data_IF_940050964324
#
_entry.id   IF_940050964324
#
_cell.length_a   1.000
_cell.length_b   1.000
_cell.length_c   1.000
_cell.angle_alpha   90.00
_cell.angle_beta   90.00
_cell.angle_gamma   90.00
#
_symmetry.space_group_name_H-M   'P 1'
#
loop_
_entity.id
_entity.type
_entity.pdbx_description
1 polymer ?
#
# COMPACT_ATOMS: atom_id res chain seq x y z
N UNK A 1 9.41 13.41 -16.37
CA UNK A 1 7.72 13.53 -17.08
C UNK A 1 8.36 14.75 -17.83
N UNK A 2 8.02 16.13 -17.39
CA UNK A 2 7.66 16.74 -18.03
C UNK A 2 8.73 17.58 -19.60
N UNK A 3 10.27 17.66 -19.11
CA UNK A 3 11.08 18.17 -20.31
C UNK A 3 11.21 16.51 -21.53
N UNK A 4 11.35 15.75 -21.15
CA UNK A 4 11.16 14.18 -21.87
C UNK A 4 10.17 14.06 -22.65
N UNK A 5 9.12 13.85 -21.97
CA UNK A 5 8.19 12.95 -22.68
C UNK A 5 6.70 14.49 -22.73
N UNK A 6 6.92 15.67 -22.63
CA UNK A 6 6.10 16.81 -22.69
C UNK A 6 5.08 17.02 -22.67
N UNK A 7 4.46 16.18 -21.61
CA UNK A 7 3.41 16.13 -20.64
C UNK A 7 2.58 17.63 -20.29
N UNK A 8 1.49 17.71 -20.52
CA UNK A 8 1.12 19.35 -20.56
C UNK A 8 0.67 19.49 -18.93
N UNK A 9 0.17 18.48 -18.32
CA UNK A 9 -0.13 18.79 -16.71
C UNK A 9 -0.16 16.96 -16.20
N UNK A 10 -0.04 17.15 -15.08
CA UNK A 10 0.45 16.10 -13.98
C UNK A 10 -0.27 16.26 -12.84
N UNK A 11 -1.61 15.56 -12.44
CA UNK A 11 -2.31 15.59 -11.07
C UNK A 11 -1.61 14.19 -10.45
N UNK A 12 -1.32 14.65 -9.21
CA UNK A 12 -0.66 13.38 -8.27
C UNK A 12 -1.31 13.43 -6.71
N UNK A 13 -1.60 12.19 -6.22
CA UNK A 13 -2.25 12.07 -5.26
C UNK A 13 -2.25 10.89 -4.23
N UNK A 14 -2.69 11.15 -2.79
CA UNK A 14 -2.16 9.83 -2.54
C UNK A 14 -2.85 8.59 -2.70
N UNK A 15 -2.48 7.66 -2.84
CA UNK A 15 -3.27 6.23 -2.87
C UNK A 15 -4.62 6.20 -2.17
N UNK A 16 -4.55 6.27 -0.87
CA UNK A 16 -5.69 6.12 0.05
C UNK A 16 -6.41 6.97 0.16
N UNK A 17 -5.90 8.47 -0.13
CA UNK A 17 -7.13 9.12 -0.84
C UNK A 17 -8.01 9.14 -2.02
N UNK A 18 -7.33 8.18 -3.05
CA UNK A 18 -8.13 7.81 -4.62
C UNK A 18 -8.86 7.01 -4.00
N UNK A 19 -8.10 5.54 -3.10
CA UNK A 19 -9.08 4.18 -3.11
C UNK A 19 -9.92 5.12 -1.92
N UNK A 20 -10.35 6.14 -1.37
CA UNK A 20 -11.43 6.20 -0.25
C UNK A 20 -12.46 6.96 -1.29
N UNK A 21 -12.01 7.64 -2.54
CA UNK A 21 -12.61 8.34 -3.36
C UNK A 21 -13.57 7.41 -4.13
N UNK A 22 -12.66 6.45 -4.57
CA UNK A 22 -13.24 5.68 -5.59
C UNK A 22 -14.40 4.66 -4.85
N UNK A 23 -13.96 5.17 -3.43
CA UNK A 23 -15.37 4.15 -2.75
C UNK A 23 -16.50 5.49 -2.34
N UNK A 24 -16.53 6.15 -3.18
CA UNK A 24 -17.79 7.24 -2.25
C UNK A 24 -17.50 8.00 -1.34
N UNK A 25 -16.35 7.55 -0.08
CA UNK A 25 -16.04 7.80 1.00
C UNK A 25 -15.35 8.98 1.35
N UNK A 26 -15.53 10.06 2.48
CA UNK A 26 -14.48 11.06 2.76
C UNK A 26 -13.93 10.82 3.78
N UNK A 27 -14.30 9.76 4.80
CA UNK A 27 -13.75 9.71 5.85
C UNK A 27 -13.62 7.71 5.71
N UNK A 28 -12.72 7.06 5.59
CA UNK A 28 -12.50 5.45 5.88
C UNK A 28 -11.14 5.09 6.48
N UNK A 29 -10.47 3.98 6.67
CA UNK A 29 -9.53 3.27 7.12
C UNK A 29 -9.23 2.45 5.55
N UNK A 30 -8.31 3.06 5.15
CA UNK A 30 -7.68 2.24 4.09
C UNK A 30 -6.41 1.43 4.37
N UNK A 31 -6.66 -0.15 4.09
CA UNK A 31 -5.28 -0.70 3.72
C UNK A 31 -5.19 -1.58 3.44
N UNK A 32 -3.69 -0.98 2.53
CA UNK A 32 -3.13 -1.45 1.42
C UNK A 32 -1.66 -2.77 1.12
N UNK A 33 -2.66 -3.89 1.19
CA UNK A 33 -1.76 -5.15 1.11
C UNK A 33 -0.24 -5.11 -0.31
N UNK A 34 0.78 -4.50 -0.03
CA UNK A 34 1.23 -4.61 -1.58
C UNK A 34 2.58 -5.63 -1.32
N UNK A 35 3.41 -5.87 -2.38
CA UNK A 35 4.09 -7.09 -2.00
C UNK A 35 5.17 -6.49 -0.95
N UNK A 36 5.89 -6.04 -1.00
CA UNK A 36 7.25 -5.03 -0.29
C UNK A 36 6.33 -4.36 1.44
N UNK A 37 5.48 -3.96 1.37
CA UNK A 37 4.98 -3.50 2.49
C UNK A 37 3.51 -3.46 2.77
N UNK A 38 2.47 -3.50 4.21
CA UNK A 38 1.42 -3.57 3.97
C UNK A 38 0.76 -2.52 5.07
N UNK A 39 0.15 -1.19 4.48
CA UNK A 39 -0.17 -0.03 4.66
C UNK A 39 -1.36 0.09 5.29
N UNK A 40 -1.26 1.02 6.50
CA UNK A 40 -2.75 1.69 7.02
C UNK A 40 -2.86 3.22 7.48
N UNK A 41 -3.84 3.62 5.99
CA UNK A 41 -3.70 4.88 6.09
C UNK A 41 -5.14 5.31 6.57
N UNK A 42 -5.42 6.26 7.62
CA UNK A 42 -7.04 6.81 7.60
C UNK A 42 -6.99 8.22 6.69
N UNK A 43 -8.06 8.23 6.08
CA UNK A 43 -8.61 9.20 5.68
C UNK A 43 -9.66 9.80 6.34
N UNK A 44 -9.68 10.82 6.72
CA UNK A 44 -11.07 12.08 6.77
C UNK A 44 -10.95 12.91 6.31
N UNK A 45 -12.54 13.09 5.95
CA UNK A 45 -12.72 14.49 5.07
C UNK A 45 -11.55 14.58 3.97
N UNK A 46 -11.25 13.41 3.16
CA UNK A 46 -10.45 13.51 1.93
C UNK A 46 -8.92 13.94 2.28
N UNK A 47 -8.57 13.58 3.53
CA UNK A 47 -6.98 13.68 3.89
C UNK A 47 -6.41 12.44 4.78
N UNK A 48 -5.19 12.34 4.20
CA UNK A 48 -4.61 11.87 5.15
C UNK A 48 -4.28 12.03 6.06
N UNK A 49 -3.96 11.32 7.81
CA UNK A 49 -3.69 11.63 8.67
C UNK A 49 -2.28 10.45 8.83
N UNK A 50 -1.39 11.63 8.66
CA UNK A 50 -0.13 10.76 8.38
C UNK A 50 0.28 10.85 9.65
N UNK A 51 -0.06 11.26 10.64
CA UNK A 51 0.79 11.12 11.95
C UNK A 51 0.56 9.98 12.76
N UNK A 52 -0.97 9.17 12.31
CA UNK A 52 -1.60 7.88 12.71
C UNK A 52 -1.23 6.53 11.79
N UNK A 53 -1.03 7.23 10.51
CA UNK A 53 -0.33 5.88 9.67
C UNK A 53 0.68 5.19 10.20
N UNK A 54 0.25 3.60 9.81
CA UNK A 54 0.76 2.48 10.17
C UNK A 54 1.26 1.95 9.12
N UNK A 55 2.78 0.84 9.11
CA UNK A 55 3.04 0.33 7.79
C UNK A 55 3.67 -0.86 8.79
N UNK A 56 3.36 -1.95 8.09
CA UNK A 56 4.09 -3.46 8.69
C UNK A 56 4.46 -3.99 7.67
N UNK A 57 6.03 -4.47 7.81
CA UNK A 57 6.69 -5.52 6.70
C UNK A 57 6.47 -6.61 6.60
N UNK A 58 5.33 -7.31 6.81
CA UNK A 58 4.55 -8.23 6.97
C UNK A 58 3.82 -7.96 5.53
N UNK A 59 3.89 -9.08 4.54
CA UNK A 59 4.06 -9.01 3.25
C UNK A 59 3.87 -9.51 2.08
N UNK A 60 3.53 -10.08 0.34
CA UNK A 60 3.55 -10.99 -0.19
C UNK A 60 5.24 -12.13 -0.11
N UNK A 61 6.48 -11.01 -0.29
CA UNK A 61 7.82 -11.15 -0.30
C UNK A 61 7.75 -12.40 0.98
N UNK A 62 6.99 -11.88 2.45
CA UNK A 62 7.45 -12.45 3.26
C UNK A 62 6.89 -13.70 3.53
N UNK A 63 5.46 -13.66 3.09
CA UNK A 63 4.41 -15.17 2.93
C UNK A 63 5.46 -16.07 2.05
N UNK A 64 6.05 -15.94 0.59
CA UNK A 64 6.45 -16.76 -0.11
C UNK A 64 8.05 -17.50 0.47
N UNK A 65 8.78 -16.52 1.37
CA UNK A 65 10.24 -16.58 1.95
C UNK A 65 9.15 -17.75 3.07
N UNK A 66 8.56 -17.15 4.19
CA UNK A 66 8.16 -18.33 4.76
C UNK A 66 7.55 -19.40 4.11
N UNK A 67 6.61 -19.90 3.58
CA UNK A 67 6.26 -20.79 2.61
C UNK A 67 7.35 -21.12 2.13
N UNK A 68 8.29 -20.92 1.04
CA UNK A 68 9.73 -21.82 0.97
C UNK A 68 10.47 -22.07 1.98
N UNK A 69 10.36 -21.62 3.15
CA UNK A 69 11.25 -22.16 4.34
C UNK A 69 10.72 -23.59 4.85
N UNK A 70 9.45 -23.34 4.88
CA UNK A 70 8.65 -24.59 5.66
C UNK A 70 8.62 -26.11 4.60
N UNK A 71 8.71 -25.35 3.52
CA UNK A 71 8.74 -26.85 2.63
C UNK A 71 10.30 -26.78 2.60
N UNK A 72 11.43 -26.07 2.53
CA UNK A 72 12.53 -26.82 2.35
C UNK A 72 12.63 -27.41 3.97
N UNK A 73 12.66 -27.08 5.16
CA UNK A 73 12.34 -27.80 6.90
C UNK A 73 11.75 -28.96 6.51
N UNK A 74 10.95 -29.27 5.85
CA UNK A 74 9.88 -30.76 5.53
C UNK A 74 10.80 -31.87 4.75
N UNK A 75 11.38 -31.30 4.00
CA UNK A 75 12.19 -32.01 2.92
C UNK A 75 13.47 -32.73 3.61
N UNK A 76 13.88 -31.76 4.23
CA UNK A 76 15.64 -32.63 5.04
C UNK A 76 15.24 -32.90 6.55
N UNK A 77 14.26 -33.67 7.29
CA UNK A 77 13.59 -34.31 7.98
C UNK A 77 12.78 -35.71 8.20
#
# INVERSE_FOLDING_TARGET
MFEKYKVPALFMAKNPVLTSFATGRATSLVVDCGGGSTTISPVHEGYVLQKVMESINKCDVDIRRELYSSILVTFNN
#
